data_IF_744566231106
#
_entry.id   IF_744566231106
#
_cell.length_a   1.000
_cell.length_b   1.000
_cell.length_c   1.000
_cell.angle_alpha   90.00
_cell.angle_beta   90.00
_cell.angle_gamma   90.00
#
_symmetry.space_group_name_H-M   'P 1'
#
loop_
_entity.id
_entity.type
_entity.pdbx_description
1 polymer ?
#
# COMPACT_ATOMS: atom_id res chain seq x y z
N UNK A 1 -17.54 -11.01 -14.25
CA UNK A 1 -18.64 -11.42 -13.76
C UNK A 1 -18.78 -11.73 -11.95
N UNK A 2 -19.26 -11.40 -11.67
CA UNK A 2 -19.75 -11.72 -9.70
C UNK A 2 -21.22 -12.33 -10.01
N UNK A 3 -20.85 -13.91 -9.37
CA UNK A 3 -21.94 -14.46 -8.94
C UNK A 3 -21.91 -14.70 -7.42
N UNK A 4 -23.16 -14.28 -6.75
CA UNK A 4 -23.33 -14.06 -5.48
C UNK A 4 -24.49 -15.58 -5.13
N UNK A 5 -23.75 -16.37 -4.18
CA UNK A 5 -24.61 -17.24 -3.83
C UNK A 5 -25.05 -16.88 -2.40
N UNK A 6 -26.08 -17.74 -2.29
CA UNK A 6 -27.53 -17.41 -1.62
C UNK A 6 -26.40 -18.00 0.05
N UNK A 7 -27.24 -17.52 0.83
CA UNK A 7 -26.14 -17.74 2.46
C UNK A 7 -26.75 -18.93 2.69
N UNK A 8 -27.61 -19.98 2.43
CA UNK A 8 -27.53 -21.42 2.21
C UNK A 8 -26.94 -22.61 1.37
N UNK A 9 -26.31 -21.46 0.28
CA UNK A 9 -25.60 -22.70 -0.41
C UNK A 9 -25.11 -23.55 -0.05
N UNK A 10 -25.16 -24.55 -0.78
CA UNK A 10 -24.33 -26.01 -0.03
C UNK A 10 -22.98 -25.85 -0.75
N UNK A 11 -21.72 -26.75 0.71
CA UNK A 11 -20.97 -27.01 -0.79
C UNK A 11 -20.53 -27.65 -1.72
N UNK A 12 -21.53 -28.00 -2.35
CA UNK A 12 -21.59 -28.36 -3.94
C UNK A 12 -22.47 -28.20 -4.77
N UNK A 13 -23.24 -26.91 -4.40
CA UNK A 13 -23.69 -25.74 -5.40
C UNK A 13 -22.58 -24.75 -5.25
N UNK A 14 -21.52 -24.60 -4.80
CA UNK A 14 -20.47 -23.66 -4.92
C UNK A 14 -19.46 -24.30 -5.81
N UNK A 15 -19.08 -25.58 -5.77
CA UNK A 15 -18.29 -25.96 -6.24
C UNK A 15 -18.58 -26.43 -7.60
N UNK A 16 -20.05 -26.54 -7.87
CA UNK A 16 -20.54 -26.60 -8.97
C UNK A 16 -20.32 -25.34 -10.00
N UNK A 17 -20.50 -23.94 -9.35
CA UNK A 17 -20.87 -22.81 -9.88
C UNK A 17 -18.74 -22.94 -10.55
N UNK A 18 -17.94 -22.71 -9.69
CA UNK A 18 -16.72 -23.10 -9.90
C UNK A 18 -16.49 -23.62 -11.17
N UNK A 19 -16.91 -25.10 -10.97
CA UNK A 19 -16.67 -25.70 -12.39
C UNK A 19 -17.30 -25.30 -13.76
N UNK A 20 -18.45 -24.66 -13.81
CA UNK A 20 -18.97 -23.96 -14.76
C UNK A 20 -18.45 -22.87 -15.33
N UNK A 21 -17.89 -22.07 -14.52
CA UNK A 21 -17.07 -20.52 -14.60
C UNK A 21 -15.87 -21.21 -15.25
N UNK A 22 -15.33 -22.07 -14.83
CA UNK A 22 -13.98 -22.75 -15.30
C UNK A 22 -13.94 -23.52 -16.84
N UNK A 23 -15.32 -23.99 -16.92
CA UNK A 23 -15.32 -24.71 -18.17
C UNK A 23 -15.79 -23.50 -19.65
N UNK A 24 -16.41 -22.35 -19.09
CA UNK A 24 -16.52 -20.95 -19.62
C UNK A 24 -14.94 -20.46 -19.95
N UNK A 25 -14.22 -20.90 -19.35
CA UNK A 25 -13.02 -20.44 -19.77
C UNK A 25 -12.75 -19.21 -18.89
N UNK A 26 -13.47 -19.13 -17.35
CA UNK A 26 -12.66 -17.85 -16.93
C UNK A 26 -12.29 -18.14 -15.39
N UNK A 27 -11.42 -17.63 -14.61
CA UNK A 27 -10.48 -18.01 -13.74
C UNK A 27 -12.25 -17.54 -12.22
N UNK A 28 -12.17 -18.67 -11.61
CA UNK A 28 -13.38 -18.87 -10.56
C UNK A 28 -12.14 -18.20 -9.14
N UNK A 29 -12.41 -16.79 -8.97
CA UNK A 29 -12.10 -16.39 -7.39
C UNK A 29 -12.89 -16.24 -6.41
N UNK A 30 -13.23 -17.44 -5.52
CA UNK A 30 -14.11 -17.90 -4.79
C UNK A 30 -13.73 -16.32 -3.34
N UNK A 31 -14.61 -15.65 -2.78
CA UNK A 31 -14.43 -14.92 -1.17
C UNK A 31 -15.38 -15.18 -0.68
N UNK A 32 -15.14 -15.86 0.49
CA UNK A 32 -16.32 -16.02 1.49
C UNK A 32 -16.37 -14.89 2.66
N UNK A 33 -16.97 -14.80 2.52
CA UNK A 33 -17.88 -14.06 3.40
C UNK A 33 -18.82 -14.01 4.35
N UNK A 34 -18.96 -13.63 5.92
CA UNK A 34 -19.24 -14.16 6.87
C UNK A 34 -20.88 -14.38 6.56
N UNK A 35 -21.53 -13.86 5.77
CA UNK A 35 -22.88 -14.14 5.12
C UNK A 35 -23.03 -15.22 4.25
N UNK A 36 -22.32 -14.87 3.22
CA UNK A 36 -22.14 -15.91 1.43
C UNK A 36 -20.88 -15.66 1.56
N UNK A 37 -20.92 -16.94 0.46
CA UNK A 37 -19.99 -16.54 -0.67
C UNK A 37 -19.96 -16.22 -1.76
N UNK A 38 -18.92 -14.89 -2.37
CA UNK A 38 -19.45 -14.62 -3.77
C UNK A 38 -17.81 -15.24 -4.73
N UNK A 39 -18.47 -15.22 -5.92
CA UNK A 39 -17.36 -16.09 -6.97
C UNK A 39 -17.14 -15.15 -8.04
N UNK A 40 -16.14 -14.65 -8.08
CA UNK A 40 -15.27 -13.81 -9.20
C UNK A 40 -15.21 -14.63 -10.49
N UNK A 41 -16.16 -14.27 -11.96
CA UNK A 41 -15.64 -14.73 -13.04
C UNK A 41 -14.72 -13.83 -13.84
N UNK A 42 -13.48 -14.26 -13.70
CA UNK A 42 -12.36 -12.80 -13.82
C UNK A 42 -11.90 -13.82 -15.76
N UNK A 43 -11.34 -13.12 -16.16
CA UNK A 43 -11.13 -12.77 -17.45
C UNK A 43 -11.90 -12.70 -18.93
N UNK A 44 -11.37 -12.91 -20.06
CA UNK A 44 -11.95 -12.14 -21.11
C UNK A 44 -12.43 -13.12 -22.68
N UNK A 45 -13.16 -14.33 -21.71
CA UNK A 45 -13.24 -15.17 -22.44
C UNK A 45 -14.84 -14.50 -22.83
N UNK A 46 -15.18 -14.70 -24.37
CA UNK A 46 -16.39 -14.60 -25.06
C UNK A 46 -17.99 -14.97 -24.50
N UNK A 47 -17.43 -16.13 -23.70
CA UNK A 47 -18.69 -17.16 -23.18
C UNK A 47 -19.32 -16.02 -22.30
N UNK A 48 -19.46 -15.02 -21.80
CA UNK A 48 -20.10 -13.60 -20.77
C UNK A 48 -21.63 -14.35 -21.02
N UNK A 49 -22.48 -14.61 -21.31
CA UNK A 49 -23.87 -14.59 -21.64
C UNK A 49 -23.88 -16.55 -20.79
N UNK A 50 -22.83 -16.76 -20.78
CA UNK A 50 -23.09 -18.72 -19.96
C UNK A 50 -22.83 -17.82 -18.66
N UNK A 51 -22.63 -16.95 -18.37
CA UNK A 51 -22.32 -16.69 -17.06
C UNK A 51 -23.16 -16.17 -16.45
N UNK A 52 -23.99 -15.53 -17.26
CA UNK A 52 -25.47 -14.95 -16.51
C UNK A 52 -26.31 -16.00 -16.82
N UNK A 53 -26.07 -16.68 -17.30
CA UNK A 53 -27.35 -17.62 -17.42
C UNK A 53 -27.58 -18.70 -15.59
N UNK A 54 -25.78 -18.55 -15.17
CA UNK A 54 -25.93 -18.95 -13.81
C UNK A 54 -26.72 -18.57 -12.95
N UNK A 55 -27.65 -17.31 -13.44
CA UNK A 55 -28.56 -16.98 -12.35
C UNK A 55 -29.22 -17.72 -11.95
N UNK A 56 -29.71 -18.57 -13.19
CA UNK A 56 -30.99 -19.95 -12.64
C UNK A 56 -30.49 -20.90 -12.07
N UNK A 57 -29.16 -21.11 -11.87
CA UNK A 57 -28.47 -22.07 -11.23
C UNK A 57 -29.05 -22.45 -9.55
N UNK A 58 -29.37 -23.52 -9.30
CA UNK A 58 -29.06 -23.78 -7.68
C UNK A 58 -27.81 -22.89 -6.67
N UNK A 59 -28.45 -22.34 -5.75
CA UNK A 59 -27.66 -21.89 -5.01
C UNK A 59 -27.22 -20.31 -5.10
N UNK A 60 -27.28 -19.60 -6.52
CA UNK A 60 -27.15 -18.76 -6.80
C UNK A 60 -28.22 -17.77 -6.74
N UNK A 61 -27.89 -16.88 -5.84
CA UNK A 61 -28.52 -15.25 -5.55
C UNK A 61 -29.19 -14.18 -6.47
N UNK A 62 -27.87 -14.16 -7.23
CA UNK A 62 -27.68 -13.13 -7.84
C UNK A 62 -25.91 -13.07 -8.97
N UNK A 63 -26.53 -12.79 -10.30
CA UNK A 63 -25.23 -12.45 -10.78
C UNK A 63 -25.27 -11.01 -11.70
N UNK A 64 -23.90 -10.22 -10.91
CA UNK A 64 -23.64 -8.80 -11.14
C UNK A 64 -22.61 -8.67 -12.29
N UNK A 65 -22.89 -7.99 -13.64
CA UNK A 65 -21.76 -7.63 -13.68
C UNK A 65 -21.16 -6.37 -13.58
N UNK A 66 -19.67 -6.34 -13.19
CA UNK A 66 -18.81 -5.24 -12.92
C UNK A 66 -18.35 -4.65 -14.15
N UNK A 67 -18.54 -3.40 -13.66
CA UNK A 67 -18.78 -2.31 -14.62
C UNK A 67 -17.42 -1.86 -14.83
N UNK A 68 -16.31 -1.86 -13.97
CA UNK A 68 -15.01 -1.19 -14.06
C UNK A 68 -14.07 -1.91 -14.61
N UNK A 69 -12.90 -2.29 -15.22
CA UNK A 69 -12.08 -3.33 -15.77
C UNK A 69 -11.37 -3.88 -14.75
N UNK A 70 -11.10 -3.35 -13.46
CA UNK A 70 -10.43 -4.04 -12.54
C UNK A 70 -11.67 -4.91 -11.90
N UNK A 71 -11.16 -6.06 -11.28
CA UNK A 71 -12.43 -7.13 -10.04
C UNK A 71 -11.65 -7.05 -9.17
N UNK A 72 -10.75 -7.57 -9.02
CA UNK A 72 -10.56 -8.09 -7.77
C UNK A 72 -9.97 -6.87 -6.39
N UNK A 73 -9.36 -5.78 -7.23
CA UNK A 73 -9.37 -4.60 -5.91
C UNK A 73 -10.90 -3.90 -6.05
N UNK A 74 -11.62 -4.61 -6.65
CA UNK A 74 -13.32 -4.16 -6.61
C UNK A 74 -14.02 -4.05 -5.50
N UNK A 75 -14.59 -2.77 -4.66
CA UNK A 75 -15.84 -3.40 -3.60
C UNK A 75 -16.76 -3.86 -4.34
N UNK A 76 -17.18 -3.92 -5.69
CA UNK A 76 -18.24 -4.78 -6.17
C UNK A 76 -18.16 -6.11 -5.98
N UNK A 77 -16.72 -6.63 -5.56
CA UNK A 77 -16.46 -8.32 -5.34
C UNK A 77 -15.99 -8.28 -3.91
N UNK A 78 -15.85 -7.58 -3.44
CA UNK A 78 -15.33 -7.42 -1.95
C UNK A 78 -16.18 -6.22 -1.14
N UNK A 79 -17.41 -6.26 -0.66
CA UNK A 79 -18.03 -4.81 -0.27
C UNK A 79 -17.00 -4.38 1.23
N UNK A 80 -16.07 -5.42 2.48
CA UNK A 80 -15.85 -5.68 3.20
C UNK A 80 -14.33 -5.01 3.29
N UNK A 81 -14.34 -4.12 3.76
CA UNK A 81 -12.43 -3.66 3.81
C UNK A 81 -11.32 -4.54 3.97
N UNK A 82 -10.25 -4.50 3.20
CA UNK A 82 -9.23 -5.36 3.34
C UNK A 82 -8.30 -4.55 5.00
N UNK A 83 -8.11 -5.17 5.77
CA UNK A 83 -7.16 -5.36 6.51
C UNK A 83 -5.65 -6.15 6.54
N UNK A 84 -4.53 -5.06 6.30
CA UNK A 84 -4.02 -5.97 5.88
C UNK A 84 -2.88 -5.73 7.16
N UNK A 85 -1.98 -7.10 7.95
CA UNK A 85 -1.54 -7.33 8.97
C UNK A 85 0.11 -7.00 8.46
N UNK A 86 1.06 -6.13 9.13
CA UNK A 86 2.23 -6.35 9.13
C UNK A 86 3.02 -6.44 10.54
N UNK A 87 3.19 -7.61 10.44
CA UNK A 87 3.62 -8.09 11.90
C UNK A 87 3.20 -7.32 13.42
N UNK A 88 1.87 -7.53 12.85
CA UNK A 88 1.20 -6.82 14.13
C UNK A 88 0.60 -5.66 14.22
N UNK A 89 0.86 -4.65 13.10
CA UNK A 89 0.24 -3.95 12.51
C UNK A 89 -0.97 -3.66 11.38
N UNK A 90 -1.76 -3.39 11.95
CA UNK A 90 -3.39 -3.64 10.89
C UNK A 90 -3.43 -2.48 10.23
N UNK A 91 -3.30 -2.01 8.76
CA UNK A 91 -3.58 -1.42 7.91
C UNK A 91 -4.80 -1.69 7.49
N UNK A 92 -6.09 -0.78 7.70
CA UNK A 92 -7.35 -0.77 6.84
C UNK A 92 -8.21 -0.72 8.36
N UNK A 93 -7.96 -0.82 9.03
CA UNK A 93 -9.27 -1.63 10.48
C UNK A 93 -9.52 0.18 10.88
N UNK A 94 -9.41 0.78 10.56
CA UNK A 94 -9.85 2.07 11.24
C UNK A 94 -9.21 3.47 11.77
N UNK A 95 -7.91 2.34 12.12
CA UNK A 95 -6.57 3.20 13.12
C UNK A 95 -6.18 3.78 12.09
N UNK A 96 -5.53 5.00 12.05
CA UNK A 96 -4.15 6.03 11.13
C UNK A 96 -2.94 5.27 11.48
N UNK A 97 -2.30 4.67 10.47
CA UNK A 97 -1.03 4.27 10.91
C UNK A 97 -0.45 5.10 10.04
N UNK A 98 0.66 5.51 10.95
CA UNK A 98 1.98 6.07 10.54
C UNK A 98 3.37 5.25 10.50
N UNK A 99 3.67 5.23 9.19
CA UNK A 99 5.31 5.16 8.39
C UNK A 99 6.22 5.71 8.34
N UNK A 100 7.19 6.01 9.59
CA UNK A 100 7.94 7.17 9.06
C UNK A 100 9.37 6.37 9.29
N UNK A 101 10.27 7.04 8.65
CA UNK A 101 12.13 6.85 8.61
C UNK A 101 12.51 7.87 7.66
N UNK A 102 13.60 7.63 7.51
CA UNK A 102 14.65 8.45 6.40
C UNK A 102 14.11 8.30 4.70
N UNK A 103 14.57 8.54 3.94
CA UNK A 103 14.32 8.79 2.55
C UNK A 103 15.40 7.51 1.83
N UNK A 104 16.56 7.51 2.41
CA UNK A 104 17.76 6.58 2.19
C UNK A 104 18.12 6.26 3.78
N UNK A 105 18.83 5.41 3.95
CA UNK A 105 19.75 4.59 4.74
C UNK A 105 21.19 5.15 4.14
N UNK A 106 21.58 6.01 5.18
CA UNK A 106 22.98 6.29 4.50
C UNK A 106 23.95 6.24 5.53
N UNK A 107 23.43 5.64 6.76
CA UNK A 107 24.55 5.33 7.58
C UNK A 107 24.06 4.55 9.15
N UNK A 108 24.17 3.38 9.39
CA UNK A 108 23.90 3.15 10.70
C UNK A 108 23.52 3.67 11.94
N UNK A 109 24.73 5.01 11.82
CA UNK A 109 23.78 5.89 13.26
C UNK A 109 23.01 6.79 12.58
N UNK A 110 23.11 7.39 11.73
CA UNK A 110 21.55 7.93 11.33
C UNK A 110 20.33 7.21 11.26
N UNK A 111 20.25 6.32 10.44
CA UNK A 111 18.97 5.02 10.99
C UNK A 111 18.39 4.84 12.14
N UNK A 112 19.97 4.50 13.04
CA UNK A 112 19.59 4.55 14.23
C UNK A 112 18.96 5.40 15.25
N UNK A 113 19.50 6.60 15.03
CA UNK A 113 18.95 8.02 15.67
C UNK A 113 17.23 8.27 15.31
N UNK A 114 16.78 7.67 14.20
CA UNK A 114 15.95 8.30 13.46
C UNK A 114 14.86 7.10 13.94
N UNK A 115 15.44 5.84 13.68
CA UNK A 115 14.13 4.47 14.21
C UNK A 115 13.62 4.73 15.63
N UNK A 116 14.73 5.60 16.55
CA UNK A 116 14.29 5.46 18.27
C UNK A 116 13.17 6.46 18.42
N UNK A 117 13.57 7.91 17.69
CA UNK A 117 12.90 9.15 17.65
C UNK A 117 11.56 8.97 16.95
N UNK A 118 11.42 8.22 15.97
CA UNK A 118 10.07 7.95 15.50
C UNK A 118 9.18 6.90 16.52
N UNK A 119 10.25 6.07 16.83
CA UNK A 119 9.33 4.93 17.54
C UNK A 119 9.13 5.70 18.82
N UNK A 120 9.90 6.55 19.38
CA UNK A 120 9.34 7.33 20.98
C UNK A 120 8.72 8.41 20.55
N UNK A 121 8.21 8.93 18.94
CA UNK A 121 6.96 10.29 18.81
C UNK A 121 5.73 9.09 18.37
N UNK A 122 5.81 7.50 18.27
CA UNK A 122 4.73 6.96 18.18
C UNK A 122 4.16 6.52 16.26
N UNK A 123 5.38 6.52 15.77
CA UNK A 123 5.51 5.50 14.72
C UNK A 123 4.95 4.19 14.70
N UNK A 124 4.17 3.84 13.68
CA UNK A 124 3.22 2.25 13.97
C UNK A 124 4.84 1.50 13.01
N UNK A 125 5.79 1.92 11.98
CA UNK A 125 6.59 1.37 10.87
C UNK A 125 7.66 2.12 10.67
N UNK A 126 8.78 1.51 10.55
CA UNK A 126 9.78 2.30 10.03
C UNK A 126 10.25 2.12 8.38
N UNK A 127 10.51 3.26 7.60
CA UNK A 127 10.76 3.02 6.27
C UNK A 127 12.36 3.92 6.52
N UNK A 128 12.75 3.22 4.92
CA UNK A 128 14.17 3.48 4.49
C UNK A 128 13.85 3.17 3.18
N UNK A 129 15.12 4.09 2.65
CA UNK A 129 15.16 3.01 1.38
C UNK A 129 16.68 2.73 1.42
N UNK A 130 16.81 1.32 0.96
CA UNK A 130 18.07 0.25 0.52
C UNK A 130 18.64 0.82 -0.85
N UNK A 131 17.93 0.75 -1.90
CA UNK A 131 17.95 1.25 -2.68
C UNK A 131 17.28 2.34 -3.20
N UNK A 132 18.16 3.01 -4.10
CA UNK A 132 17.51 4.43 -4.95
C UNK A 132 17.20 4.81 -5.84
N UNK A 133 16.02 4.70 -6.67
CA UNK A 133 16.17 5.05 -7.56
C UNK A 133 16.30 6.56 -8.43
N UNK A 134 17.35 6.89 -8.79
CA UNK A 134 18.05 8.63 -8.94
C UNK A 134 17.92 8.87 -10.28
N UNK A 135 17.29 10.01 -10.95
CA UNK A 135 17.44 10.20 -12.16
C UNK A 135 19.22 10.38 -12.97
N UNK A 136 19.94 10.64 -12.08
CA UNK A 136 21.28 11.15 -12.25
C UNK A 136 22.12 9.51 -11.77
N UNK A 137 22.98 8.59 -12.72
CA UNK A 137 24.10 8.01 -12.22
C UNK A 137 25.13 8.37 -11.25
N UNK A 138 25.09 9.96 -11.15
CA UNK A 138 26.17 10.24 -10.15
C UNK A 138 25.56 10.20 -8.36
N UNK A 139 24.22 10.34 -8.15
CA UNK A 139 23.56 10.12 -7.20
C UNK A 139 24.11 9.04 -6.30
N UNK A 140 23.90 9.43 -5.04
CA UNK A 140 23.42 8.01 -4.28
C UNK A 140 22.36 7.51 -4.58
N UNK A 141 23.22 6.11 -4.59
CA UNK A 141 22.09 5.20 -5.38
C UNK A 141 21.94 4.14 -3.99
N UNK A 142 22.18 4.06 -3.14
CA UNK A 142 21.86 3.76 -1.54
C UNK A 142 23.33 3.02 -1.29
N UNK A 143 22.71 2.03 0.01
CA UNK A 143 23.84 1.41 0.56
C UNK A 143 23.73 -0.52 0.08
N UNK A 144 22.11 -0.70 -0.47
CA UNK A 144 21.70 -1.52 -0.83
C UNK A 144 21.68 -2.93 0.19
N UNK A 145 22.59 -3.93 0.30
CA UNK A 145 21.95 -5.00 1.44
C UNK A 145 22.79 -4.54 2.87
N UNK A 146 23.95 -3.47 2.47
CA UNK A 146 24.25 -3.08 3.96
C UNK A 146 22.98 -2.74 4.77
N UNK A 147 21.95 -1.44 3.88
CA UNK A 147 21.36 -1.15 4.46
C UNK A 147 19.95 -1.85 5.17
N UNK A 148 19.88 -3.01 4.34
CA UNK A 148 18.68 -3.95 4.51
C UNK A 148 19.53 -4.82 6.05
N UNK A 149 20.11 -4.89 6.35
CA UNK A 149 21.17 -5.48 7.46
C UNK A 149 21.12 -4.07 8.39
N UNK A 150 20.62 -2.69 8.13
CA UNK A 150 20.61 -1.58 9.25
C UNK A 150 18.94 -1.58 9.76
N UNK A 151 18.51 -1.81 8.35
CA UNK A 151 17.16 -1.71 8.62
C UNK A 151 16.52 -3.27 9.46
N UNK A 152 17.22 -4.18 9.58
CA UNK A 152 16.78 -5.20 10.34
C UNK A 152 17.06 -5.24 11.58
N UNK A 153 18.54 -4.60 11.61
CA UNK A 153 19.25 -3.76 13.25
C UNK A 153 18.13 -3.23 14.43
N UNK A 154 17.99 -2.09 13.15
CA UNK A 154 16.44 -1.36 14.15
C UNK A 154 15.51 -1.29 14.21
N UNK A 155 14.93 -2.57 13.52
CA UNK A 155 13.77 -3.14 13.51
C UNK A 155 13.62 -4.25 14.80
N UNK A 156 14.73 -4.74 15.20
CA UNK A 156 14.79 -5.03 16.51
C UNK A 156 14.75 -4.97 17.36
N UNK A 157 15.80 -3.39 17.33
CA UNK A 157 15.80 -2.59 18.82
C UNK A 157 14.67 -2.21 19.19
N UNK A 158 13.79 -1.50 17.81
CA UNK A 158 12.69 -0.63 18.05
C UNK A 158 11.42 -1.56 18.11
N UNK A 159 11.25 -2.50 17.74
CA UNK A 159 10.07 -3.48 17.34
C UNK A 159 9.39 -2.99 16.02
N UNK A 160 9.95 -1.83 15.76
CA UNK A 160 9.12 -1.28 14.41
C UNK A 160 8.94 -2.38 13.19
N UNK A 161 7.94 -2.95 12.73
CA UNK A 161 7.95 -3.45 11.33
C UNK A 161 8.58 -2.51 10.11
N UNK A 162 9.45 -3.04 9.39
CA UNK A 162 10.30 -2.27 7.93
C UNK A 162 9.36 -2.38 6.79
N UNK A 163 9.13 -1.02 6.26
CA UNK A 163 8.87 -0.92 4.95
C UNK A 163 10.32 -0.31 4.04
N UNK A 164 10.89 -1.15 3.23
CA UNK A 164 11.90 -0.87 1.93
C UNK A 164 11.55 -1.15 0.52
N UNK A 165 12.17 -0.56 -0.11
CA UNK A 165 11.55 -0.20 -1.72
C UNK A 165 12.04 -1.63 -2.52
N UNK A 166 11.73 -2.06 -3.21
CA UNK A 166 12.02 -3.20 -4.31
C UNK A 166 12.51 -2.71 -5.51
N UNK A 167 13.84 -2.72 -5.84
CA UNK A 167 13.61 -1.67 -7.45
C UNK A 167 13.66 -3.02 -8.51
N UNK A 168 13.94 -3.99 -8.50
CA UNK A 168 13.90 -4.93 -9.99
C UNK A 168 13.18 -6.43 -9.68
N UNK A 169 12.76 -7.00 -10.55
CA UNK A 169 13.03 -8.37 -9.94
C UNK A 169 14.21 -9.19 -9.25
N UNK A 170 15.36 -9.06 -9.77
CA UNK A 170 16.35 -9.40 -9.56
C UNK A 170 16.59 -9.32 -7.86
N UNK A 171 16.06 -7.61 -7.08
CA UNK A 171 15.99 -7.48 -6.00
C UNK A 171 15.03 -8.45 -5.12
N UNK A 172 14.38 -8.70 -5.79
CA UNK A 172 12.61 -9.22 -5.24
C UNK A 172 13.45 -10.50 -3.56
N UNK A 173 13.95 -11.24 -4.08
CA UNK A 173 14.34 -12.36 -3.01
C UNK A 173 14.99 -11.70 -1.82
N UNK A 174 16.18 -10.76 -1.92
CA UNK A 174 16.94 -10.19 -1.16
C UNK A 174 15.76 -9.18 -0.33
N UNK A 175 15.34 -8.83 -0.58
CA UNK A 175 14.52 -7.37 -0.67
C UNK A 175 13.67 -8.49 0.77
N UNK A 176 12.59 -9.38 0.18
CA UNK A 176 11.63 -10.31 1.15
C UNK A 176 12.07 -10.79 2.15
N UNK A 177 13.71 -10.91 2.32
CA UNK A 177 14.52 -11.56 3.40
C UNK A 177 14.33 -10.73 4.90
N UNK A 178 14.81 -9.24 4.27
CA UNK A 178 14.97 -8.04 5.27
C UNK A 178 13.45 -7.74 5.90
N UNK A 179 12.21 -7.39 4.26
CA UNK A 179 11.27 -6.44 4.57
C UNK A 179 10.58 -7.27 5.33
N UNK A 180 9.47 -6.39 5.67
CA UNK A 180 7.98 -6.87 6.41
C UNK A 180 6.95 -6.18 5.71
N UNK A 181 7.09 -5.43 5.06
CA UNK A 181 5.97 -5.31 3.90
C UNK A 181 7.41 -4.74 2.73
N UNK A 182 7.15 -4.76 0.97
CA UNK A 182 7.94 -4.50 0.14
C UNK A 182 6.87 -2.95 -0.45
N UNK A 183 7.62 -2.20 -0.77
CA UNK A 183 7.36 -0.96 -1.30
C UNK A 183 7.32 -1.13 -3.00
N UNK A 184 6.26 -0.73 -3.25
CA UNK A 184 6.39 -0.75 -4.99
C UNK A 184 7.05 0.78 -5.51
N UNK A 185 8.05 1.62 -5.98
CA UNK A 185 7.95 2.89 -6.03
C UNK A 185 7.21 2.88 -7.07
N UNK A 186 7.15 4.46 -7.54
CA UNK A 186 5.70 5.64 -8.43
C UNK A 186 6.60 5.23 -9.98
N UNK A 187 7.63 5.26 -9.52
CA UNK A 187 8.32 5.05 -11.16
C UNK A 187 8.18 3.87 -11.75
N UNK A 188 8.27 2.63 -10.32
CA UNK A 188 7.92 1.08 -10.82
C UNK A 188 6.39 0.43 -10.73
N UNK A 189 5.10 1.28 -10.72
CA UNK A 189 4.21 1.03 -10.60
C UNK A 189 3.35 0.14 -11.95
N UNK A 190 4.48 0.95 -12.81
CA UNK A 190 3.97 -0.12 -14.36
C UNK A 190 4.50 -1.01 -14.97
N UNK A 191 5.66 -1.37 -13.86
CA UNK A 191 6.82 -2.01 -14.00
C UNK A 191 6.19 -3.99 -13.81
N UNK A 192 5.08 -4.31 -15.22
CA UNK A 192 3.99 -5.40 -14.83
C UNK A 192 4.84 -6.48 -14.56
N UNK A 193 6.05 -7.19 -15.00
CA UNK A 193 7.18 -7.84 -14.68
C UNK A 193 7.50 -8.18 -13.15
N UNK A 194 7.82 -6.96 -12.81
CA UNK A 194 8.14 -6.97 -11.18
C UNK A 194 6.56 -6.90 -10.51
N UNK A 195 5.32 -6.50 -11.04
CA UNK A 195 4.20 -6.70 -10.08
C UNK A 195 4.10 -8.21 -9.83
N UNK A 196 4.16 -8.92 -11.29
CA UNK A 196 4.02 -10.29 -11.39
C UNK A 196 4.88 -11.09 -10.58
N UNK A 197 6.11 -10.84 -10.21
CA UNK A 197 7.32 -11.50 -9.18
C UNK A 197 6.47 -10.89 -8.13
N UNK A 198 6.16 -9.95 -7.95
CA UNK A 198 5.72 -9.52 -6.21
C UNK A 198 4.28 -10.08 -5.96
N UNK A 199 4.14 -10.63 -6.99
CA UNK A 199 2.41 -11.73 -6.68
C UNK A 199 2.77 -12.60 -5.89
N UNK A 200 3.34 -13.71 -6.14
CA UNK A 200 4.04 -14.53 -5.80
C UNK A 200 4.98 -14.05 -4.43
N UNK A 201 5.04 -13.52 -3.70
CA UNK A 201 5.80 -13.31 -2.64
C UNK A 201 4.50 -13.33 -1.11
N UNK A 202 5.37 -13.28 -0.22
CA UNK A 202 4.58 -14.06 0.98
C UNK A 202 4.16 -12.66 2.00
N UNK A 203 5.08 -11.33 1.81
CA UNK A 203 5.13 -10.35 2.51
C UNK A 203 3.90 -9.23 1.61
N UNK A 204 3.12 -8.49 2.15
CA UNK A 204 2.56 -7.01 1.57
C UNK A 204 3.54 -6.96 1.06
N UNK A 205 2.76 -5.90 0.44
CA UNK A 205 3.13 -4.76 -1.02
C UNK A 205 2.53 -3.28 -0.52
N UNK A 206 3.33 -2.94 -0.62
CA UNK A 206 2.91 -1.14 -0.73
C UNK A 206 2.97 -0.58 -1.98
N UNK A 207 1.82 -0.22 -2.69
CA UNK A 207 2.02 0.18 -4.34
C UNK A 207 1.95 1.81 -4.28
N UNK A 208 2.59 2.75 -4.52
CA UNK A 208 2.85 3.90 -5.07
C UNK A 208 2.24 4.20 -6.15
N UNK A 209 1.25 5.17 -6.49
CA UNK A 209 0.57 5.49 -7.75
C UNK A 209 1.64 6.23 -8.20
N UNK A 210 1.79 5.77 -9.78
CA UNK A 210 2.53 6.97 -10.74
C UNK A 210 2.58 8.29 -10.79
N UNK A 211 3.33 9.20 -11.35
CA UNK A 211 3.45 10.66 -11.09
C UNK A 211 2.05 10.64 -12.43
N UNK A 212 1.83 10.15 -13.28
CA UNK A 212 1.18 10.41 -14.44
C UNK A 212 0.04 9.42 -14.77
N UNK A 213 0.00 8.69 -13.63
CA UNK A 213 -1.15 7.77 -13.45
C UNK A 213 -2.56 8.11 -13.33
N UNK A 214 -3.15 7.52 -13.79
CA UNK A 214 -5.01 7.27 -13.43
C UNK A 214 -5.09 6.89 -12.15
N UNK A 215 -6.08 6.92 -11.33
CA UNK A 215 -6.84 6.00 -10.57
C UNK A 215 -6.92 4.77 -11.07
N UNK A 216 -7.37 4.39 -12.42
CA UNK A 216 -7.94 3.46 -13.02
C UNK A 216 -6.76 2.45 -13.43
N UNK A 217 -5.54 3.19 -13.79
CA UNK A 217 -4.32 2.15 -13.92
C UNK A 217 -3.53 2.24 -12.61
N UNK A 218 -3.95 2.73 -11.64
CA UNK A 218 -2.96 2.45 -10.49
C UNK A 218 -4.19 0.96 -10.12
N UNK A 219 -5.29 1.20 -9.84
CA UNK A 219 -6.22 -0.55 -9.34
C UNK A 219 -5.83 -0.91 -10.66
N UNK A 220 -5.37 -1.07 -11.75
CA UNK A 220 -4.89 -2.37 -12.41
C UNK A 220 -3.84 -2.77 -12.42
N UNK A 221 -3.34 -1.99 -11.58
CA UNK A 221 -1.73 -2.47 -11.39
C UNK A 221 -1.64 -3.29 -10.04
N UNK A 222 -2.59 -2.49 -8.91
CA UNK A 222 -3.16 -3.58 -7.89
C UNK A 222 -3.63 -4.67 -8.50
N UNK A 223 -4.44 -4.72 -9.69
CA UNK A 223 -5.15 -6.28 -9.78
C UNK A 223 -3.76 -7.05 -9.82
N UNK A 224 -3.11 -7.04 -10.90
CA UNK A 224 -1.91 -7.68 -11.06
C UNK A 224 -1.17 -8.40 -10.06
N UNK A 225 -1.10 -8.06 -8.51
CA UNK A 225 -0.67 -8.28 -7.45
C UNK A 225 -1.75 -9.48 -6.74
N UNK A 226 -3.07 -8.98 -6.60
CA UNK A 226 -4.25 -9.80 -6.49
C UNK A 226 -4.49 -11.16 -7.29
N UNK A 227 -4.04 -10.82 -8.20
CA UNK A 227 -4.10 -12.40 -9.53
C UNK A 227 -3.47 -12.91 -9.54
N UNK A 228 -2.11 -12.95 -9.36
CA UNK A 228 -1.06 -13.61 -8.98
C UNK A 228 -1.29 -13.87 -7.49
N UNK A 229 -2.08 -13.90 -6.28
CA UNK A 229 -1.94 -14.53 -5.22
C UNK A 229 -1.87 -13.57 -4.19
N UNK A 230 -1.63 -12.74 -4.18
CA UNK A 230 -0.91 -11.03 -3.33
C UNK A 230 -2.31 -10.80 -2.55
N UNK A 231 -3.06 -11.13 -1.80
CA UNK A 231 -3.75 -10.24 -1.55
C UNK A 231 -3.90 -8.98 -0.29
N UNK A 232 -2.60 -9.34 0.13
CA UNK A 232 -1.87 -8.15 1.06
C UNK A 232 -1.56 -6.95 0.62
N UNK A 233 -2.50 -6.00 -0.56
CA UNK A 233 -1.74 -5.10 -1.36
C UNK A 233 -2.36 -3.53 -0.27
N UNK A 234 -1.44 -2.28 0.11
CA UNK A 234 -1.47 -1.36 0.12
C UNK A 234 -1.46 -0.13 -0.80
N UNK A 235 -2.51 0.92 -0.91
CA UNK A 235 -2.14 1.87 -2.01
C UNK A 235 -1.50 3.14 -1.35
N UNK A 236 -1.03 4.20 -2.25
CA UNK A 236 -0.44 4.72 -1.50
C UNK A 236 -0.23 6.21 -2.12
N UNK A 237 -1.29 6.94 -2.39
CA UNK A 237 -1.54 8.26 -2.81
C UNK A 237 -0.09 8.87 -2.46
N UNK A 238 1.07 9.80 -3.62
CA UNK A 238 2.22 10.61 -3.25
C UNK A 238 2.11 11.80 -4.14
N UNK A 239 0.98 11.71 -4.67
CA UNK A 239 1.35 13.51 -5.86
C UNK A 239 1.48 13.02 -7.18
N UNK A 240 0.75 13.77 -8.05
CA UNK A 240 0.54 13.19 -9.61
C UNK A 240 1.24 14.92 -10.10
N UNK A 241 2.35 15.15 -11.15
CA UNK A 241 2.24 15.87 -12.07
C UNK A 241 1.36 16.60 -12.40
N UNK A 242 1.36 18.23 -12.82
CA UNK A 242 0.53 18.42 -13.12
C UNK A 242 1.43 20.04 -13.61
N UNK A 243 0.26 20.63 -14.18
CA UNK A 243 1.36 22.49 -14.50
C UNK A 243 1.60 22.95 -13.50
N UNK A 244 1.08 22.94 -12.29
CA UNK A 244 2.06 23.63 -10.84
C UNK A 244 3.46 22.93 -10.45
N UNK A 245 4.27 24.18 -10.73
CA UNK A 245 5.39 24.16 -10.37
C UNK A 245 6.00 24.49 -9.09
N UNK A 246 5.01 25.21 -8.30
CA UNK A 246 5.42 25.58 -6.41
C UNK A 246 5.55 24.79 -5.94
N UNK A 247 4.89 23.19 -5.95
CA UNK A 247 5.39 22.03 -5.38
C UNK A 247 5.39 21.00 -6.17
N UNK A 248 6.33 20.12 -5.55
CA UNK A 248 7.08 18.85 -6.59
C UNK A 248 5.99 18.23 -7.35
N UNK A 249 5.05 17.89 -6.48
CA UNK A 249 3.57 17.45 -7.45
C UNK A 249 2.74 18.18 -6.66
N UNK A 250 1.18 17.82 -6.87
CA UNK A 250 -0.01 17.91 -6.45
C UNK A 250 -0.67 16.34 -5.87
N UNK A 251 -0.74 16.79 -4.46
CA UNK A 251 -1.23 15.71 -4.09
C UNK A 251 -2.64 15.35 -4.07
N UNK A 252 -3.06 14.77 -4.47
CA UNK A 252 -4.28 14.11 -5.06
C UNK A 252 -5.12 13.42 -3.80
N UNK A 253 -5.73 14.52 -2.82
CA UNK A 253 -6.30 13.78 -1.82
C UNK A 253 -7.63 13.50 -2.18
N UNK A 254 -8.94 14.10 -3.01
CA UNK A 254 -9.62 13.99 -4.12
C UNK A 254 -9.25 11.78 -4.71
N UNK A 255 -8.39 12.06 -4.90
CA UNK A 255 -8.14 10.18 -5.41
C UNK A 255 -8.06 9.45 -4.47
N UNK A 256 -7.63 9.82 -3.30
CA UNK A 256 -7.70 8.77 -1.84
C UNK A 256 -9.28 8.73 -1.81
N UNK A 257 -10.29 9.39 -1.43
CA UNK A 257 -11.36 9.51 -1.36
C UNK A 257 -11.76 8.59 -2.22
N UNK A 258 -11.63 8.64 -3.33
CA UNK A 258 -12.56 7.79 -4.64
C UNK A 258 -11.95 6.43 -4.88
N UNK A 259 -10.92 6.35 -4.70
CA UNK A 259 -10.29 4.89 -3.89
C UNK A 259 -10.95 3.70 -2.69
N UNK A 260 -11.12 4.25 -1.73
CA UNK A 260 -12.07 4.15 -1.12
C UNK A 260 -13.32 3.96 -0.92
N UNK A 261 -13.89 4.37 -2.47
CA UNK A 261 -15.30 4.08 -2.61
C UNK A 261 -15.16 3.06 -3.66
N UNK A 262 -14.28 3.04 -4.85
CA UNK A 262 -13.95 2.24 -5.70
C UNK A 262 -13.18 0.53 -5.37
N UNK A 263 -12.17 0.69 -4.06
CA UNK A 263 -11.50 -0.57 -3.83
C UNK A 263 -12.00 -1.02 -2.48
N UNK A 264 -11.51 -2.02 -2.35
CA UNK A 264 -12.03 -2.46 -0.88
C UNK A 264 -10.26 -2.31 -0.22
N UNK A 265 -8.95 -2.40 -0.79
CA UNK A 265 -7.76 -2.16 -0.32
C UNK A 265 -7.83 -0.76 0.24
N UNK A 266 -6.82 -1.07 1.69
CA UNK A 266 -6.25 0.18 2.25
C UNK A 266 -5.26 1.21 1.51
N UNK A 267 -5.63 2.58 1.47
CA UNK A 267 -5.13 3.89 1.23
C UNK A 267 -4.15 4.79 2.00
N UNK A 268 -2.96 4.59 1.47
CA UNK A 268 -2.10 5.43 2.56
C UNK A 268 -1.70 6.73 1.64
N UNK A 269 -1.13 7.89 2.37
CA UNK A 269 -0.36 9.53 1.28
C UNK A 269 0.66 9.65 1.84
N UNK A 270 1.10 10.30 1.10
CA UNK A 270 2.53 10.57 1.41
C UNK A 270 2.46 11.87 0.76
N UNK A 271 2.86 12.60 2.10
CA UNK A 271 2.70 13.70 1.62
C UNK A 271 3.82 15.01 1.67
N UNK A 272 4.99 13.93 2.23
CA UNK A 272 6.83 14.67 1.97
C UNK A 272 6.72 14.66 0.33
N UNK A 273 6.80 13.22 -0.46
CA UNK A 273 7.08 13.52 -2.20
C UNK A 273 6.04 14.05 -2.66
N UNK A 274 4.61 13.96 -1.86
CA UNK A 274 3.13 14.52 -2.84
C UNK A 274 3.80 16.33 -2.99
N UNK A 275 4.20 17.38 -1.52
CA UNK A 275 4.47 17.91 -1.75
C UNK A 275 5.67 18.65 -2.07
N UNK A 276 6.69 18.05 -1.19
CA UNK A 276 8.36 17.77 -1.88
C UNK A 276 8.76 19.18 -0.82
N UNK A 277 8.09 20.10 0.00
CA UNK A 277 8.06 20.56 1.06
C UNK A 277 7.93 20.52 2.42
N UNK A 278 8.89 20.60 3.42
CA UNK A 278 8.83 20.17 4.38
C UNK A 278 7.69 20.92 5.37
N UNK A 279 7.51 22.41 4.98
CA UNK A 279 6.57 23.02 6.07
C UNK A 279 4.95 22.98 5.16
N UNK A 280 4.48 21.81 4.38
CA UNK A 280 3.30 21.55 3.85
C UNK A 280 2.92 20.02 4.06
N UNK A 281 4.30 19.28 5.19
CA UNK A 281 3.80 18.18 5.52
C UNK A 281 2.97 18.28 6.36
N UNK A 282 2.77 19.01 7.61
CA UNK A 282 2.50 18.91 8.56
C UNK A 282 0.22 19.10 7.76
N UNK A 283 0.33 20.05 7.32
CA UNK A 283 -1.10 20.57 6.95
C UNK A 283 -2.12 19.47 6.34
N UNK A 284 -0.79 18.59 5.15
CA UNK A 284 -1.56 18.25 4.30
C UNK A 284 -1.50 16.49 4.38
N UNK A 285 -1.16 16.18 6.06
CA UNK A 285 -0.64 15.14 6.77
C UNK A 285 -2.49 15.02 7.52
N UNK A 286 -3.04 15.98 7.97
CA UNK A 286 -4.30 16.47 8.73
C UNK A 286 -4.94 16.29 7.99
N UNK A 287 -4.81 16.71 5.92
CA UNK A 287 -6.20 16.92 5.28
C UNK A 287 -6.16 15.41 4.76
N UNK A 288 -5.09 14.82 4.59
CA UNK A 288 -5.24 13.01 4.24
C UNK A 288 -5.82 12.32 5.66
N UNK A 289 -5.54 12.29 6.50
CA UNK A 289 -6.24 11.87 7.75
C UNK A 289 -8.15 11.81 7.68
N UNK A 290 -8.39 13.68 7.90
CA UNK A 290 -9.54 13.80 7.85
C UNK A 290 -10.35 13.48 6.45
N UNK A 291 -9.66 13.38 5.78
CA UNK A 291 -10.15 12.65 4.01
C UNK A 291 -10.14 11.30 3.96
N UNK A 292 -9.99 10.60 5.57
CA UNK A 292 -10.18 9.18 5.57
C UNK A 292 -8.44 7.88 5.24
N UNK A 293 -7.65 8.79 4.53
CA UNK A 293 -6.34 7.60 4.80
C UNK A 293 -6.30 7.20 5.84
N UNK A 294 -6.16 5.47 5.13
CA UNK A 294 -5.70 4.31 6.25
C UNK A 294 -4.50 4.84 6.74
N UNK A 295 -3.62 5.61 6.51
CA UNK A 295 -2.02 5.94 6.77
C UNK A 295 -1.47 6.82 6.45
N UNK A 296 -0.59 7.59 6.82
CA UNK A 296 0.67 8.67 6.60
C UNK A 296 2.48 7.71 6.01
N UNK A 297 2.60 7.82 5.18
CA UNK A 297 4.02 7.74 5.02
C UNK A 297 5.02 8.62 4.80
N UNK A 298 5.64 9.62 6.54
CA UNK A 298 6.75 10.29 6.17
C UNK A 298 8.16 10.30 5.77
N UNK A 299 9.00 10.82 5.44
CA UNK A 299 10.00 11.09 5.19
C UNK A 299 10.89 11.94 6.87
N UNK A 300 11.86 11.45 7.11
CA UNK A 300 12.30 11.92 8.74
C UNK A 300 13.40 11.67 8.54
N UNK A 301 14.56 12.74 9.26
CA UNK A 301 15.97 12.81 8.98
C UNK A 301 16.54 13.25 10.28
N UNK A 302 17.59 12.99 10.89
CA UNK A 302 17.88 14.21 12.21
C UNK A 302 18.72 15.18 11.78
N UNK A 303 18.85 15.79 10.30
CA UNK A 303 19.78 16.55 9.98
C UNK A 303 19.08 16.57 8.13
N UNK A 304 18.39 16.85 8.36
CA UNK A 304 18.00 16.71 6.82
C UNK A 304 18.58 17.81 5.88
N UNK A 305 18.99 19.30 6.09
CA UNK A 305 19.86 19.89 5.43
C UNK A 305 21.61 18.84 4.88
N UNK A 306 21.60 18.07 6.01
CA UNK A 306 22.66 17.08 5.25
C UNK A 306 22.23 15.54 4.78
N UNK A 307 20.94 15.37 4.37
CA UNK A 307 20.81 14.26 4.00
C UNK A 307 21.09 13.87 2.04
N UNK A 308 21.28 13.15 2.12
CA UNK A 308 22.04 12.53 0.76
C UNK A 308 20.71 12.42 -0.45
N UNK A 309 19.64 12.36 -0.14
CA UNK A 309 18.24 12.45 -0.65
C UNK A 309 17.24 13.11 -0.22
N UNK A 310 16.46 13.90 -0.82
CA UNK A 310 15.59 14.43 -0.62
C UNK A 310 14.96 15.44 1.25
N UNK A 311 16.13 16.06 1.32
CA UNK A 311 16.36 17.11 2.73
C UNK A 311 14.85 18.13 2.44
N UNK A 312 14.87 18.19 1.09
CA UNK A 312 14.47 19.68 1.31
C UNK A 312 12.48 19.01 1.79
N UNK A 313 12.36 17.77 1.94
CA UNK A 313 10.73 17.02 2.29
C UNK A 313 11.13 16.31 3.16
N UNK A 314 12.03 16.29 4.21
CA UNK A 314 12.22 15.51 5.36
C UNK A 314 11.58 16.51 6.28
N UNK A 315 11.12 16.40 7.44
CA UNK A 315 11.26 16.69 8.55
C UNK A 315 12.30 16.27 9.57
N UNK A 316 12.50 16.69 10.40
CA UNK A 316 13.55 16.78 11.37
C UNK A 316 12.63 16.32 12.60
N UNK A 317 13.49 15.15 13.74
CA UNK A 317 12.73 14.54 14.77
C UNK A 317 12.10 15.45 15.42
N UNK A 318 12.36 16.87 15.77
CA UNK A 318 11.48 17.52 16.57
C UNK A 318 9.92 18.13 15.62
N UNK A 319 10.37 18.31 14.44
CA UNK A 319 9.22 18.39 13.13
C UNK A 319 8.10 17.21 13.45
N UNK A 320 8.36 16.01 13.33
CA UNK A 320 8.14 14.98 13.63
C UNK A 320 7.38 14.83 14.59
N UNK A 321 7.66 14.70 15.93
CA UNK A 321 7.07 14.52 16.98
C UNK A 321 5.82 15.75 17.43
N UNK A 322 5.97 17.32 17.10
CA UNK A 322 4.72 18.19 16.36
C UNK A 322 3.79 17.32 15.38
N UNK A 323 3.92 16.56 14.40
CA UNK A 323 3.17 15.92 13.27
C UNK A 323 2.56 15.25 14.49
N UNK A 324 2.91 14.19 15.19
CA UNK A 324 2.51 13.12 15.84
C UNK A 324 1.36 13.49 16.94
N UNK A 325 2.30 14.72 17.51
CA UNK A 325 1.24 15.29 18.40
C UNK A 325 -0.03 15.99 18.11
N UNK A 326 -0.06 16.61 16.89
CA UNK A 326 -1.05 17.16 16.37
C UNK A 326 -2.23 16.27 15.61
N UNK A 327 -2.02 15.27 15.49
CA UNK A 327 -2.79 13.87 14.91
C UNK A 327 -3.12 13.37 16.01
N UNK A 328 -2.89 13.88 17.56
CA UNK A 328 -3.52 12.62 17.78
C UNK A 328 -2.81 10.96 18.65
N UNK A 329 -1.65 11.11 17.42
CA UNK A 329 -1.05 9.80 17.76
C UNK A 329 0.34 9.39 18.57
N UNK A 330 0.75 10.82 19.14
CA UNK A 330 1.61 10.66 20.29
C UNK A 330 1.60 9.82 21.56
N UNK A 331 2.15 8.78 22.18
CA UNK A 331 2.29 8.24 23.03
C UNK A 331 1.98 9.02 24.41
N UNK A 332 0.88 8.67 25.14
CA UNK A 332 0.81 9.66 26.48
C UNK A 332 1.84 9.52 27.35
N UNK A 333 2.49 10.88 27.30
CA UNK A 333 3.59 10.95 28.27
C UNK A 333 2.91 10.32 29.99
N UNK A 334 3.68 9.97 30.46
CA UNK A 334 3.32 9.99 31.95
C UNK A 334 4.17 11.17 32.37
N UNK A 335 3.38 11.67 33.23
CA UNK A 335 3.87 12.91 33.93
C UNK A 335 4.55 12.41 34.63
N UNK A 336 5.92 12.79 34.94
CA UNK A 336 7.29 12.72 35.71
C UNK A 336 6.29 13.27 37.19
N UNK A 337 5.99 11.82 38.00
CA UNK A 337 5.66 12.47 39.27
C UNK A 337 6.89 13.30 40.06
N UNK A 338 6.71 14.66 40.30
CA UNK A 338 7.51 15.84 41.25
C UNK A 338 8.06 15.19 42.15
#
# INVERSE_FOLDING_TARGET
>A
MIVNMSNNATPDEINHIIDRIRECGFQAHVVQGEERTIIGAIGSSGRRSEIEALRAAPGVAEVIQISHPFKLVSRQLRQARTVVDVRGTKIGNGDLVVIAGPCSVESEEQLMETAHAVKASGANMLRGGAYKPRTSPYDFQGLGVEALRFLRKASRETGLPIVTEVMSEADVEIVEEYADMMQVGARNMQNFSLLRKLAHVSKPVLLKRGPSATVKEWLLAAEYLLAGGNADVVLCERGIKTFETATRNTLDLAAVALVKELSHLPVLADPSHGTGLRSLITPMSKAAAAVGADGLIIEVHPCPERALSDGPQSLDLPGFQELMESLGQAPVREAKAA
#
